data_IF_940904451799
#
_entry.id   IF_940904451799
#
_cell.length_a   1.000
_cell.length_b   1.000
_cell.length_c   1.000
_cell.angle_alpha   90.00
_cell.angle_beta   90.00
_cell.angle_gamma   90.00
#
_symmetry.space_group_name_H-M   'P 1'
#
loop_
_entity.id
_entity.type
_entity.pdbx_description
1 polymer ?
#
# COMPACT_ATOMS: atom_id res chain seq x y z
N UNK A 1 16.20 65.49 48.10
CA UNK A 1 16.25 64.53 46.13
C UNK A 1 16.54 62.80 46.72
N UNK A 2 15.81 62.39 47.23
CA UNK A 2 14.42 61.38 46.80
C UNK A 2 15.01 59.78 45.87
N UNK A 3 14.98 59.21 46.77
CA UNK A 3 15.02 57.54 46.72
C UNK A 3 13.51 57.66 46.18
N UNK A 4 13.55 56.20 44.72
CA UNK A 4 12.30 56.14 44.63
C UNK A 4 12.01 54.42 44.73
N UNK A 5 11.41 53.77 45.37
CA UNK A 5 10.80 52.43 45.35
C UNK A 5 9.85 52.13 44.49
N UNK A 6 9.43 51.26 44.19
CA UNK A 6 7.81 50.46 43.91
C UNK A 6 7.13 50.62 43.03
N UNK A 7 6.87 49.15 42.30
CA UNK A 7 5.37 48.49 41.88
C UNK A 7 4.13 49.49 41.96
N UNK A 8 3.26 49.47 41.17
CA UNK A 8 2.65 48.08 40.26
C UNK A 8 1.81 47.94 39.35
N UNK A 9 1.50 47.57 38.34
CA UNK A 9 0.45 46.55 37.72
C UNK A 9 -0.87 47.42 36.76
N UNK A 10 -1.26 47.02 35.76
CA UNK A 10 -2.14 46.27 35.66
C UNK A 10 -1.87 46.02 33.60
N UNK A 11 -2.47 44.97 33.07
CA UNK A 11 -2.88 44.37 32.15
C UNK A 11 -1.64 44.36 31.12
N UNK A 12 -0.76 43.73 30.63
CA UNK A 12 -0.39 42.87 29.55
C UNK A 12 -1.46 42.17 28.64
N UNK A 13 -1.44 42.71 27.54
CA UNK A 13 -2.14 42.18 25.89
C UNK A 13 -0.96 41.92 25.14
N UNK A 14 -0.74 40.00 25.71
CA UNK A 14 0.16 39.64 24.75
C UNK A 14 -0.23 39.34 23.56
N UNK A 15 -0.17 39.31 22.12
CA UNK A 15 -0.42 39.14 21.24
C UNK A 15 0.03 37.84 20.99
N UNK A 16 -1.47 36.59 20.60
CA UNK A 16 -1.51 35.47 20.45
C UNK A 16 -0.59 34.97 19.82
N UNK A 17 -0.05 34.05 20.38
CA UNK A 17 0.88 32.81 20.22
C UNK A 17 0.22 32.00 19.49
N UNK A 18 0.44 31.95 17.62
CA UNK A 18 0.27 31.10 17.11
C UNK A 18 0.63 29.39 17.91
N UNK A 19 -0.38 28.61 17.95
CA UNK A 19 -0.39 27.53 18.29
C UNK A 19 0.49 26.90 16.78
N UNK A 20 1.79 26.41 16.78
CA UNK A 20 2.23 25.72 16.07
C UNK A 20 1.53 24.03 15.79
N UNK A 21 0.53 24.00 15.44
CA UNK A 21 -0.15 22.66 15.25
C UNK A 21 0.98 21.71 14.59
N UNK A 22 2.19 21.20 15.12
CA UNK A 22 2.43 19.78 14.78
C UNK A 22 1.35 18.94 14.52
N UNK A 23 0.95 19.02 13.56
CA UNK A 23 0.54 18.03 12.56
C UNK A 23 1.52 16.82 12.78
N UNK A 24 0.97 15.81 13.68
CA UNK A 24 1.49 14.52 13.77
C UNK A 24 1.25 13.87 12.19
N UNK A 25 1.54 14.16 11.06
CA UNK A 25 0.84 12.86 10.22
C UNK A 25 1.48 11.54 10.82
N UNK A 26 0.53 11.28 10.88
CA UNK A 26 -0.17 9.49 11.43
C UNK A 26 1.26 9.12 10.63
N UNK A 27 2.46 8.71 11.12
CA UNK A 27 3.63 7.73 10.77
C UNK A 27 2.37 6.39 10.68
N UNK A 28 1.79 6.11 9.38
CA UNK A 28 1.02 4.75 9.00
C UNK A 28 2.25 3.50 9.54
N UNK A 29 1.71 3.36 10.68
CA UNK A 29 1.50 2.64 11.75
C UNK A 29 1.33 0.79 11.63
N UNK A 30 1.95 0.37 10.43
CA UNK A 30 2.12 -0.74 9.83
C UNK A 30 3.28 -1.47 10.65
N UNK A 31 3.17 -3.20 10.67
CA UNK A 31 4.43 -3.75 10.60
C UNK A 31 5.07 -3.82 9.18
N UNK A 32 6.38 -3.16 8.99
CA UNK A 32 7.18 -3.27 8.56
C UNK A 32 8.28 -4.44 8.73
N UNK A 33 7.59 -5.66 7.48
CA UNK A 33 8.38 -6.63 7.82
C UNK A 33 9.71 -6.82 7.42
N UNK A 34 11.02 -6.39 8.45
CA UNK A 34 11.97 -6.52 8.30
C UNK A 34 12.25 -8.45 8.60
N UNK A 35 12.45 -9.56 7.99
CA UNK A 35 12.29 -11.35 8.27
C UNK A 35 11.30 -11.79 8.57
N UNK A 36 10.70 -12.27 7.89
CA UNK A 36 9.72 -13.24 8.58
C UNK A 36 10.11 -14.66 7.92
N UNK A 37 10.83 -15.25 8.91
CA UNK A 37 11.22 -16.65 8.88
C UNK A 37 10.82 -17.18 10.43
N UNK A 38 9.91 -18.20 10.31
CA UNK A 38 9.41 -19.35 10.99
C UNK A 38 7.31 -19.63 11.37
N UNK A 39 7.06 -20.78 10.83
CA UNK A 39 6.50 -21.27 10.76
C UNK A 39 6.39 -22.33 12.36
N UNK A 40 5.58 -22.07 13.51
CA UNK A 40 5.91 -22.98 14.39
C UNK A 40 4.65 -24.07 13.85
N UNK A 41 4.73 -25.36 13.99
CA UNK A 41 3.90 -26.05 13.19
C UNK A 41 3.05 -26.57 14.85
N UNK A 42 1.24 -26.27 14.23
CA UNK A 42 0.06 -26.45 15.22
C UNK A 42 -0.37 -25.30 15.69
N UNK A 43 0.03 -24.22 15.03
CA UNK A 43 -0.70 -22.84 15.21
C UNK A 43 -2.23 -22.87 14.00
N UNK A 44 -3.49 -22.17 14.14
CA UNK A 44 -4.06 -21.92 13.47
C UNK A 44 -3.65 -20.69 12.23
N UNK A 45 -4.43 -20.73 11.16
CA UNK A 45 -3.60 -20.34 9.83
C UNK A 45 -3.46 -18.59 10.22
N UNK A 46 -2.48 -18.25 10.57
CA UNK A 46 -2.21 -17.06 11.65
C UNK A 46 -2.58 -16.15 10.67
N UNK A 47 -3.51 -15.28 11.15
CA UNK A 47 -4.62 -13.80 10.95
C UNK A 47 -3.50 -12.79 11.06
N UNK A 48 -3.38 -12.33 9.31
CA UNK A 48 -3.69 -10.91 9.78
C UNK A 48 -4.45 -10.24 10.15
N UNK A 49 -4.43 -9.99 11.63
CA UNK A 49 -5.60 -9.05 12.13
C UNK A 49 -4.75 -7.78 12.42
N UNK A 50 -3.76 -7.18 11.78
CA UNK A 50 -3.39 -6.16 11.64
C UNK A 50 -3.89 -5.30 10.69
N UNK A 51 -4.05 -3.77 10.74
CA UNK A 51 -4.17 -2.91 10.09
C UNK A 51 -3.66 -3.12 8.49
N UNK A 52 -2.84 -3.67 7.96
CA UNK A 52 -1.90 -4.04 6.97
C UNK A 52 -0.64 -4.53 7.25
N UNK A 53 -0.16 -5.74 6.09
CA UNK A 53 1.00 -5.56 5.30
C UNK A 53 1.90 -4.59 4.88
N UNK A 54 2.85 -4.25 4.91
CA UNK A 54 3.73 -3.38 4.62
C UNK A 54 4.96 -3.44 4.35
N UNK A 55 5.47 -4.16 3.42
CA UNK A 55 7.01 -3.99 2.79
C UNK A 55 7.95 -2.94 2.52
N UNK A 56 9.01 -2.39 3.02
CA UNK A 56 9.48 -0.79 3.02
C UNK A 56 10.64 -1.38 1.74
N UNK A 57 11.36 -0.13 1.26
CA UNK A 57 12.80 -0.31 0.37
C UNK A 57 13.80 -1.27 1.16
N UNK A 58 14.57 -1.72 0.34
CA UNK A 58 15.96 -2.28 0.73
C UNK A 58 15.70 -3.51 1.64
N UNK A 59 14.24 -4.18 1.20
CA UNK A 59 13.82 -5.55 1.25
C UNK A 59 13.70 -6.41 0.19
N UNK A 60 14.73 -7.82 0.48
CA UNK A 60 15.03 -8.60 -0.19
C UNK A 60 14.15 -10.22 0.38
N UNK A 61 13.77 -11.27 -0.84
CA UNK A 61 13.91 -12.55 -0.22
C UNK A 61 12.53 -12.95 1.05
N UNK A 62 11.53 -12.47 0.70
CA UNK A 62 10.37 -12.36 1.20
C UNK A 62 9.37 -13.32 0.96
N UNK A 63 8.87 -14.20 1.89
CA UNK A 63 7.69 -14.80 1.29
C UNK A 63 6.30 -14.71 2.27
N UNK A 64 5.60 -14.26 2.23
CA UNK A 64 3.83 -14.58 2.74
C UNK A 64 3.37 -15.81 1.80
N UNK A 65 3.05 -16.78 3.23
CA UNK A 65 2.27 -17.92 2.19
C UNK A 65 1.25 -18.28 3.45
N UNK A 66 -0.03 -18.82 2.92
CA UNK A 66 -0.78 -19.56 3.74
C UNK A 66 -1.32 -18.56 4.47
N UNK A 67 -1.63 -17.33 4.57
CA UNK A 67 -2.19 -16.66 5.79
C UNK A 67 -3.69 -16.50 5.34
N UNK A 68 -4.42 -15.50 6.57
CA UNK A 68 -5.88 -14.85 6.07
C UNK A 68 -5.56 -13.72 6.34
N UNK A 69 -5.82 -12.69 5.68
CA UNK A 69 -5.58 -11.16 5.94
C UNK A 69 -6.80 -10.87 5.96
N UNK A 70 -7.50 -10.28 7.27
CA UNK A 70 -9.23 -9.71 7.17
C UNK A 70 -9.30 -8.64 7.78
N UNK A 71 -10.02 -7.79 7.33
CA UNK A 71 -10.43 -6.39 7.64
C UNK A 71 -9.64 -5.12 7.64
N UNK A 72 -8.37 -5.63 6.58
CA UNK A 72 -6.91 -4.57 6.65
C UNK A 72 -6.64 -3.88 5.32
N UNK A 73 -5.82 -3.39 4.99
CA UNK A 73 -5.42 -2.74 4.09
C UNK A 73 -4.93 -3.54 2.62
N UNK A 74 -4.96 -5.14 3.28
CA UNK A 74 -3.69 -6.46 2.76
C UNK A 74 -2.61 -6.18 2.16
N UNK A 75 -1.85 -6.79 1.60
CA UNK A 75 -0.25 -7.10 1.31
C UNK A 75 0.28 -5.52 0.34
N UNK A 76 1.06 -4.61 0.67
CA UNK A 76 1.41 -3.81 0.14
C UNK A 76 2.88 -3.64 -0.25
N UNK A 77 3.59 -3.24 -1.10
CA UNK A 77 4.74 -3.14 -1.51
C UNK A 77 5.11 -1.53 -1.73
N UNK A 78 5.81 -0.45 -1.11
CA UNK A 78 6.33 0.61 -1.30
C UNK A 78 5.42 1.11 0.14
N UNK A 79 5.26 2.73 -0.13
CA UNK A 79 5.64 3.39 -1.14
C UNK A 79 6.93 3.31 -1.45
N UNK A 80 7.36 3.61 -2.48
CA UNK A 80 8.91 3.29 -3.54
C UNK A 80 9.43 4.55 -4.24
N UNK A 81 10.59 4.88 -4.29
CA UNK A 81 10.83 6.09 -4.95
C UNK A 81 10.88 7.52 -4.02
N UNK A 82 10.43 7.62 -2.76
CA UNK A 82 10.53 8.81 -2.03
C UNK A 82 11.98 10.02 -1.81
N UNK A 83 12.72 8.93 -1.18
CA UNK A 83 13.96 9.11 -0.81
C UNK A 83 15.19 9.02 -1.45
N UNK A 84 16.39 9.65 -1.83
CA UNK A 84 17.54 9.31 -2.86
C UNK A 84 18.16 8.17 -2.20
N UNK A 85 17.94 7.37 -1.15
CA UNK A 85 18.35 6.29 -0.06
C UNK A 85 17.85 5.37 0.06
N UNK A 86 16.50 5.03 -0.94
CA UNK A 86 15.53 4.11 -0.96
C UNK A 86 16.05 2.97 -2.24
N UNK A 87 16.30 1.95 -1.74
CA UNK A 87 17.00 0.79 -2.50
C UNK A 87 15.57 0.05 -3.19
N UNK A 88 16.03 -0.57 -4.27
CA UNK A 88 14.78 -1.22 -4.47
C UNK A 88 14.42 -2.88 -3.89
N UNK A 89 13.03 -3.14 -4.46
CA UNK A 89 12.88 -4.08 -3.12
C UNK A 89 12.89 -5.17 -4.31
N UNK A 90 12.98 -6.61 -4.06
CA UNK A 90 13.58 -7.63 -4.80
C UNK A 90 12.95 -9.12 -4.24
N UNK A 91 12.62 -9.61 -4.91
CA UNK A 91 12.29 -11.32 -4.45
C UNK A 91 10.94 -11.52 -3.06
N UNK A 92 10.02 -11.06 -3.95
CA UNK A 92 8.47 -10.96 -2.58
C UNK A 92 7.75 -11.75 -3.51
N UNK A 93 7.31 -12.98 -2.45
CA UNK A 93 6.34 -13.76 -2.66
C UNK A 93 5.08 -13.65 -1.94
N UNK A 94 3.62 -13.69 -2.60
CA UNK A 94 2.96 -13.67 -1.80
C UNK A 94 1.81 -14.81 -2.54
N UNK A 95 1.63 -15.92 -1.54
CA UNK A 95 1.36 -17.17 -1.99
C UNK A 95 0.46 -18.09 -1.51
N UNK A 96 -0.67 -18.27 -1.61
CA UNK A 96 -2.06 -18.72 -1.02
C UNK A 96 -2.49 -18.55 0.18
N UNK A 97 -2.69 -17.50 -0.11
CA UNK A 97 -3.50 -15.74 0.61
C UNK A 97 -4.58 -15.90 0.93
N UNK A 98 -5.66 -15.15 1.69
CA UNK A 98 -6.94 -15.11 1.60
C UNK A 98 -7.58 -13.95 1.88
N UNK A 99 -7.49 -12.71 1.49
CA UNK A 99 -7.95 -10.99 1.65
C UNK A 99 -9.49 -11.37 1.77
N UNK A 100 -10.09 -10.74 3.38
CA UNK A 100 -11.42 -10.91 3.48
C UNK A 100 -11.67 -9.37 3.97
N UNK A 101 -12.35 -8.70 3.47
CA UNK A 101 -12.65 -7.64 3.83
C UNK A 101 -12.03 -6.57 3.64
N UNK A 102 -11.10 -6.66 2.91
CA UNK A 102 -10.15 -5.57 2.97
C UNK A 102 -10.10 -4.64 1.68
N UNK A 103 -9.37 -3.27 2.09
CA UNK A 103 -9.50 -2.39 0.69
C UNK A 103 -8.37 -2.39 -0.14
N UNK A 104 -7.39 -3.47 -0.31
CA UNK A 104 -6.69 -3.70 -1.18
C UNK A 104 -6.23 -5.16 -1.07
N UNK A 105 -6.06 -6.03 -2.25
CA UNK A 105 -5.54 -7.25 -2.16
C UNK A 105 -3.51 -7.45 -2.48
N UNK A 106 -3.55 -7.50 -3.37
CA UNK A 106 -2.01 -7.22 -4.05
C UNK A 106 -1.94 -5.61 -4.45
N UNK A 107 -1.14 -4.93 -3.83
CA UNK A 107 -0.89 -3.54 -4.48
C UNK A 107 0.46 -3.62 -4.03
N UNK A 108 1.27 -2.81 -5.18
CA UNK A 108 2.69 -2.07 -5.41
C UNK A 108 2.76 -0.54 -5.53
N UNK A 109 2.64 0.65 -4.71
CA UNK A 109 2.84 1.42 -4.75
C UNK A 109 3.83 2.28 -4.79
N UNK A 110 4.16 3.24 -5.85
CA UNK A 110 5.91 3.95 -6.13
C UNK A 110 4.98 5.49 -6.57
N UNK A 111 5.98 6.43 -6.13
CA UNK A 111 6.03 7.65 -6.24
C UNK A 111 6.48 7.66 -7.86
N UNK A 112 6.09 8.93 -8.88
CA UNK A 112 6.36 9.35 -9.52
C UNK A 112 7.94 10.40 -9.53
N UNK A 113 9.07 9.49 -9.26
CA UNK A 113 10.21 10.01 -8.64
C UNK A 113 11.00 9.91 -9.93
N UNK A 114 12.22 10.59 -10.06
CA UNK A 114 13.36 11.14 -10.49
C UNK A 114 14.32 9.94 -9.87
N UNK A 115 14.14 9.63 -8.29
CA UNK A 115 14.74 8.98 -7.78
C UNK A 115 14.63 6.98 -8.22
N UNK A 116 15.73 6.37 -8.91
CA UNK A 116 15.80 5.27 -9.30
C UNK A 116 15.84 4.12 -8.01
N UNK A 117 14.48 3.55 -7.90
CA UNK A 117 14.03 2.50 -7.01
C UNK A 117 12.94 1.36 -7.69
N UNK A 118 13.42 0.64 -7.78
CA UNK A 118 12.66 -0.70 -8.06
C UNK A 118 12.01 -1.68 -7.71
N UNK A 119 10.66 -2.18 -8.24
CA UNK A 119 9.94 -2.94 -7.42
C UNK A 119 10.20 -4.67 -8.66
N UNK A 120 10.63 -5.48 -8.03
CA UNK A 120 11.12 -6.22 -8.72
C UNK A 120 11.02 -7.63 -8.46
N UNK A 121 10.89 -8.80 -9.29
CA UNK A 121 10.81 -10.45 -9.36
C UNK A 121 9.57 -10.24 -8.16
N UNK A 122 8.51 -9.71 -8.25
CA UNK A 122 7.26 -10.00 -6.90
C UNK A 122 6.26 -10.71 -7.84
N UNK A 123 5.77 -11.76 -7.07
CA UNK A 123 4.74 -13.00 -7.32
C UNK A 123 3.87 -12.76 -6.39
N UNK A 124 2.24 -12.30 -6.72
CA UNK A 124 1.32 -12.99 -6.26
C UNK A 124 0.42 -14.08 -6.70
N UNK A 125 0.02 -15.25 -5.89
CA UNK A 125 0.10 -16.38 -7.06
C UNK A 125 -0.97 -17.24 -5.77
N UNK A 126 -2.02 -17.89 -6.17
CA UNK A 126 -2.80 -18.39 -5.75
C UNK A 126 -3.76 -18.00 -4.40
N UNK A 127 -4.33 -16.73 -5.28
CA UNK A 127 -4.92 -15.23 -4.27
C UNK A 127 -6.39 -15.93 -3.74
N UNK A 128 -7.09 -15.46 -2.85
CA UNK A 128 -8.61 -15.79 -3.05
C UNK A 128 -8.66 -15.03 -2.26
N UNK A 129 -9.83 -13.61 -3.07
CA UNK A 129 -10.19 -12.77 -2.34
C UNK A 129 -11.70 -11.99 -2.53
N UNK A 130 -12.10 -11.82 -1.21
CA UNK A 130 -13.64 -11.96 -1.04
C UNK A 130 -14.02 -10.40 0.08
N UNK A 131 -14.89 -9.84 -0.93
CA UNK A 131 -14.96 -8.36 -0.42
C UNK A 131 -13.86 -7.66 -0.35
N UNK A 132 -12.99 -7.59 -1.04
CA UNK A 132 -11.55 -6.76 -1.41
C UNK A 132 -12.19 -5.58 -2.29
N UNK A 133 -12.11 -4.56 -1.97
CA UNK A 133 -12.28 -2.82 -3.05
C UNK A 133 -11.65 -2.70 -3.97
N UNK A 134 -10.28 -2.51 -4.05
CA UNK A 134 -9.11 -2.84 -4.89
C UNK A 134 -8.95 -3.87 -4.79
N UNK A 135 -8.67 -5.05 -5.68
CA UNK A 135 -8.22 -6.60 -5.46
C UNK A 135 -6.43 -6.38 -6.28
N UNK A 136 -6.04 -5.51 -7.23
CA UNK A 136 -5.01 -5.94 -7.77
C UNK A 136 -4.71 -4.21 -8.32
N UNK A 137 -3.59 -3.54 -7.66
CA UNK A 137 -2.97 -2.35 -7.95
C UNK A 137 -1.87 -2.11 -7.78
N UNK A 138 -1.17 -1.89 -9.12
CA UNK A 138 0.14 -1.06 -8.95
C UNK A 138 -0.22 0.08 -9.42
N UNK A 139 0.41 1.07 -8.34
CA UNK A 139 0.16 2.65 -8.58
C UNK A 139 1.25 3.32 -8.23
N UNK A 140 1.82 4.21 -9.66
CA UNK A 140 2.53 5.45 -9.28
C UNK A 140 1.82 6.75 -8.77
N UNK A 141 0.91 6.73 -8.65
CA UNK A 141 0.21 7.88 -9.29
C UNK A 141 -1.12 7.81 -8.12
N UNK A 142 -0.55 8.34 -6.97
CA UNK A 142 -1.36 8.95 -5.91
C UNK A 142 -2.30 9.34 -5.97
N UNK A 143 -3.45 9.89 -7.04
CA UNK A 143 -4.12 10.84 -7.08
C UNK A 143 -5.39 10.37 -8.26
N UNK A 144 -5.37 8.84 -8.99
CA UNK A 144 -6.31 8.14 -9.36
C UNK A 144 -7.13 7.37 -8.76
N UNK A 145 -8.63 7.66 -9.58
CA UNK A 145 -9.52 6.29 -8.80
C UNK A 145 -9.36 4.97 -9.21
N UNK A 146 -9.05 4.24 -8.54
CA UNK A 146 -8.66 2.99 -8.54
C UNK A 146 -9.80 1.28 -9.13
N UNK A 147 -9.63 0.97 -9.96
CA UNK A 147 -10.25 0.14 -10.31
C UNK A 147 -9.74 -1.25 -10.18
N UNK A 148 -10.70 -2.27 -10.14
CA UNK A 148 -10.43 -3.74 -9.57
C UNK A 148 -9.00 -4.07 -9.96
N UNK A 149 -8.55 -4.24 -11.38
CA UNK A 149 -7.34 -4.22 -11.46
C UNK A 149 -7.05 -3.36 -12.15
N UNK A 150 -5.86 -2.34 -11.81
CA UNK A 150 -5.28 -1.14 -12.10
C UNK A 150 -3.76 -0.96 -12.34
N UNK A 151 -3.40 -0.99 -13.08
CA UNK A 151 -2.03 -0.48 -13.12
C UNK A 151 -1.77 0.81 -14.17
N UNK A 152 -1.42 1.65 -12.72
CA UNK A 152 -1.39 3.32 -13.34
C UNK A 152 0.39 3.56 -13.24
N UNK A 153 0.90 3.71 -14.27
CA UNK A 153 2.12 3.75 -14.26
C UNK A 153 2.68 5.08 -15.44
N UNK A 154 3.96 6.08 -14.94
CA UNK A 154 3.90 7.10 -15.11
C UNK A 154 4.53 6.89 -17.46
N UNK A 155 4.50 7.80 -17.78
CA UNK A 155 5.24 7.57 -18.96
C UNK A 155 6.71 7.84 -18.80
N UNK A 156 7.02 8.34 -17.90
CA UNK A 156 8.62 8.35 -17.78
C UNK A 156 9.44 7.32 -16.94
N UNK A 157 8.55 6.61 -16.79
CA UNK A 157 8.84 4.72 -15.98
C UNK A 157 7.62 4.19 -16.04
N UNK A 158 7.60 3.35 -17.31
CA UNK A 158 6.26 2.57 -17.89
C UNK A 158 6.71 1.59 -16.59
N UNK A 159 5.53 0.64 -16.48
CA UNK A 159 5.62 -0.51 -15.65
C UNK A 159 6.16 -1.69 -17.35
N UNK A 160 7.09 -2.61 -16.81
CA UNK A 160 7.34 -3.26 -17.62
C UNK A 160 7.46 -5.22 -17.01
N UNK A 161 7.73 -5.87 -18.14
CA UNK A 161 7.34 -7.49 -17.49
C UNK A 161 6.19 -8.07 -16.08
N UNK A 162 4.99 -6.79 -16.69
CA UNK A 162 3.86 -7.57 -15.41
C UNK A 162 3.04 -8.53 -16.00
N UNK A 163 2.74 -9.62 -15.99
CA UNK A 163 2.22 -10.69 -15.94
C UNK A 163 0.99 -10.53 -15.03
N UNK A 164 -0.84 -10.98 -15.97
CA UNK A 164 -1.41 -11.32 -15.41
C UNK A 164 -2.37 -12.21 -15.82
N UNK A 165 -2.73 -13.20 -14.95
CA UNK A 165 -3.07 -14.02 -15.66
C UNK A 165 -4.18 -14.90 -14.55
N UNK A 166 -5.78 -15.76 -14.63
CA UNK A 166 -6.39 -16.74 -14.41
C UNK A 166 -7.08 -15.66 -12.88
N UNK A 167 -7.30 -14.35 -13.42
CA UNK A 167 -8.11 -13.23 -12.37
C UNK A 167 -9.60 -13.38 -12.55
N UNK A 168 -10.21 -14.41 -11.81
CA UNK A 168 -11.50 -14.39 -11.72
C UNK A 168 -12.19 -13.35 -10.68
N UNK A 169 -13.05 -12.22 -10.90
CA UNK A 169 -13.59 -11.41 -10.02
C UNK A 169 -14.87 -11.54 -10.11
N UNK A 170 -15.40 -11.95 -9.40
CA UNK A 170 -17.34 -11.78 -8.97
C UNK A 170 -17.28 -11.06 -7.49
N UNK A 171 -18.64 -10.48 -8.17
CA UNK A 171 -19.30 -9.55 -7.23
C UNK A 171 -20.18 -10.51 -5.90
N UNK A 172 -19.62 -10.16 -4.18
CA UNK A 172 -20.25 -10.59 -3.22
C UNK A 172 -21.16 -9.83 -2.67
N UNK A 173 -22.63 -10.05 -2.91
CA UNK A 173 -23.18 -8.68 -1.63
C UNK A 173 -24.48 -8.26 -2.29
N UNK A 174 -24.58 -7.32 -1.89
CA UNK A 174 -26.24 -6.61 -3.22
C UNK A 174 -25.48 -5.82 -4.02
N UNK A 175 -25.81 -5.87 -5.72
CA UNK A 175 -25.07 -5.79 -6.65
C UNK A 175 -25.07 -3.99 -6.49
N UNK A 176 -24.26 -3.56 -6.67
CA UNK A 176 -23.73 -2.34 -6.43
C UNK A 176 -23.74 -2.06 -8.36
N UNK A 177 -24.07 -0.56 -8.99
CA UNK A 177 -23.68 -0.58 -10.57
C UNK A 177 -22.67 -0.02 -11.06
N UNK A 178 -21.66 -0.95 -10.08
CA UNK A 178 -20.38 -1.06 -10.79
C UNK A 178 -19.94 -2.13 -11.42
N UNK A 179 -19.60 -2.57 -12.79
CA UNK A 179 -19.36 -3.71 -13.24
C UNK A 179 -17.30 -3.61 -12.54
N UNK A 180 -17.07 -4.56 -12.26
CA UNK A 180 -15.09 -4.53 -12.58
C UNK A 180 -14.84 -4.27 -13.71
N UNK A 181 -14.03 -3.72 -14.05
CA UNK A 181 -12.81 -2.99 -14.88
C UNK A 181 -11.26 -3.22 -14.83
N UNK A 182 -10.44 -3.32 -15.78
CA UNK A 182 -9.34 -3.12 -16.00
C UNK A 182 -9.27 -2.02 -16.33
N UNK A 183 -7.76 -1.31 -15.98
CA UNK A 183 -7.41 -0.11 -16.47
C UNK A 183 -6.30 -0.04 -16.38
N UNK A 184 -5.43 0.20 -17.41
CA UNK A 184 -3.93 0.29 -17.62
C UNK A 184 -3.65 1.61 -17.76
N UNK A 185 -2.27 2.30 -17.59
CA UNK A 185 -1.59 3.23 -18.46
C UNK A 185 -0.14 3.15 -18.20
N UNK A 186 0.22 3.13 -19.05
CA UNK A 186 1.85 2.79 -19.43
C UNK A 186 2.39 1.81 -18.96
N UNK A 187 1.72 0.52 -19.17
CA UNK A 187 1.72 -0.65 -18.78
C UNK A 187 1.75 -1.49 -19.65
N UNK A 188 3.34 -2.18 -19.42
CA UNK A 188 3.22 -2.93 -20.90
C UNK A 188 2.81 -4.68 -20.10
N UNK A 189 2.14 -5.05 -20.18
CA UNK A 189 1.70 -6.13 -19.56
C UNK A 189 1.28 -7.46 -20.24
N UNK A 190 1.39 -8.67 -19.74
CA UNK A 190 0.98 -9.62 -20.38
C UNK A 190 -0.50 -10.33 -19.96
N UNK A 191 -1.12 -10.53 -20.81
CA UNK A 191 -2.34 -11.34 -20.15
C UNK A 191 -2.62 -12.58 -20.49
N UNK A 192 -3.37 -13.73 -19.80
CA UNK A 192 -3.22 -14.74 -20.10
C UNK A 192 -4.51 -15.90 -19.19
N UNK A 193 -4.89 -16.83 -19.44
CA UNK A 193 -5.83 -17.78 -19.17
C UNK A 193 -7.38 -17.03 -18.37
N UNK A 194 -7.62 -17.23 -17.90
CA UNK A 194 -9.00 -16.47 -17.42
C UNK A 194 -8.95 -15.07 -17.10
N UNK A 195 -10.00 -13.86 -17.33
CA UNK A 195 -9.69 -12.69 -16.82
C UNK A 195 -10.93 -11.96 -16.92
N UNK A 196 -11.61 -11.78 -16.04
CA UNK A 196 -12.77 -11.32 -15.21
C UNK A 196 -12.69 -10.44 -14.23
N UNK A 197 -12.58 -8.90 -14.49
CA UNK A 197 -12.81 -8.41 -15.76
C UNK A 197 -11.59 -8.66 -17.00
N UNK A 198 -12.16 -8.08 -18.33
CA UNK A 198 -11.30 -7.84 -19.71
C UNK A 198 -10.27 -7.54 -18.95
N UNK A 199 -9.01 -7.87 -19.57
CA UNK A 199 -7.79 -7.23 -19.99
C UNK A 199 -8.23 -6.08 -20.09
N UNK A 200 -7.07 -4.99 -19.55
CA UNK A 200 -6.75 -3.60 -20.58
C UNK A 200 -5.68 -3.58 -21.41
#
# INVERSE_FOLDING_TARGET
MAAATSQNNSTGKQSGHRRHAHKHKRQDQGFQLRHWNRRQPGTAPQACTLTYISIGYSTTDIAITNITCAHSHGVSIGSLGKWPEERSVNGISVTNCTFLNTTNGARIKTWMGTVPAEAKNIAYEGLIMKGVQNPIVIDQSYGFKKKSVSLQCSTSNPCEGVEIADVDLAYAGRPHNTSFVSSCSNAKTIFGGILNPPAC
#
